data_IF_503110547909
#
_entry.id   IF_503110547909
#
_cell.length_a   1.000
_cell.length_b   1.000
_cell.length_c   1.000
_cell.angle_alpha   90.00
_cell.angle_beta   90.00
_cell.angle_gamma   90.00
#
_symmetry.space_group_name_H-M   'P 1'
#
loop_
_entity.id
_entity.type
_entity.pdbx_description
1 polymer ?
#
# COMPACT_ATOMS: atom_id res chain seq x y z
N UNK A 1 -15.83 -33.93 -21.35
CA UNK A 1 -15.12 -32.73 -21.07
C UNK A 1 -14.75 -32.76 -20.04
N UNK A 2 -13.59 -33.52 -19.63
CA UNK A 2 -13.56 -32.36 -18.09
C UNK A 2 -13.20 -31.55 -17.70
N UNK A 3 -13.58 -30.63 -16.69
CA UNK A 3 -13.99 -29.46 -16.48
C UNK A 3 -12.46 -29.31 -16.26
N UNK A 4 -11.88 -28.01 -16.41
CA UNK A 4 -10.32 -27.96 -16.17
C UNK A 4 -10.30 -27.75 -14.81
N UNK A 5 -9.75 -28.05 -13.68
CA UNK A 5 -8.99 -27.86 -12.75
C UNK A 5 -9.19 -26.28 -12.58
N UNK A 6 -9.60 -25.59 -12.34
CA UNK A 6 -9.33 -24.20 -11.76
C UNK A 6 -8.04 -23.97 -11.65
N UNK A 7 -7.11 -23.67 -12.24
CA UNK A 7 -5.73 -23.41 -12.16
C UNK A 7 -4.92 -21.83 -11.63
N UNK A 8 -4.45 -21.84 -10.33
CA UNK A 8 -4.32 -20.60 -9.44
C UNK A 8 -3.65 -19.57 -10.57
N UNK A 9 -4.35 -18.44 -10.67
CA UNK A 9 -4.08 -17.17 -11.32
C UNK A 9 -3.73 -15.93 -10.73
N UNK A 10 -2.70 -14.99 -11.50
CA UNK A 10 -2.42 -13.56 -11.37
C UNK A 10 -3.11 -12.55 -11.52
N UNK A 11 -3.73 -11.47 -10.91
CA UNK A 11 -4.53 -10.53 -11.51
C UNK A 11 -3.98 -9.37 -10.99
N UNK A 12 -2.70 -9.21 -11.99
CA UNK A 12 -2.22 -7.91 -11.99
C UNK A 12 -3.29 -6.70 -12.03
N UNK A 13 -2.76 -5.60 -11.09
CA UNK A 13 -3.46 -3.82 -11.28
C UNK A 13 -2.66 -3.16 -11.11
N UNK A 14 -3.09 -1.67 -11.61
CA UNK A 14 -3.05 -0.87 -10.75
C UNK A 14 -3.90 0.60 -10.62
N UNK A 15 -3.68 1.39 -9.83
CA UNK A 15 -4.44 2.28 -9.58
C UNK A 15 -3.95 3.89 -10.05
N UNK A 16 -4.83 4.81 -10.89
CA UNK A 16 -4.51 5.97 -11.05
C UNK A 16 -5.37 6.89 -9.66
N UNK A 17 -4.55 7.91 -9.13
CA UNK A 17 -5.61 8.29 -7.47
C UNK A 17 -5.17 9.75 -7.93
N UNK A 18 -6.07 10.53 -7.37
CA UNK A 18 -6.06 12.80 -7.14
C UNK A 18 -5.74 12.44 -6.05
N UNK A 19 -4.38 11.66 -5.43
CA UNK A 19 -3.67 12.34 -4.23
C UNK A 19 -3.25 10.74 -3.56
N UNK A 20 -2.15 11.20 -2.74
CA UNK A 20 -1.31 10.17 -2.26
C UNK A 20 -2.11 9.63 -0.65
N UNK A 21 -2.96 9.90 -0.27
CA UNK A 21 -3.63 9.48 0.88
C UNK A 21 -4.53 8.48 0.80
N UNK A 22 -4.37 7.06 0.71
CA UNK A 22 -5.45 6.04 0.15
C UNK A 22 -6.99 6.36 1.04
N UNK A 23 -6.90 6.80 1.64
CA UNK A 23 -8.53 7.15 2.59
C UNK A 23 -9.23 8.39 2.56
N UNK A 24 -8.70 9.15 2.14
CA UNK A 24 -8.99 10.49 1.81
C UNK A 24 -8.92 11.27 0.50
N UNK A 25 -8.16 10.98 0.04
CA UNK A 25 -8.60 10.72 -1.73
C UNK A 25 -8.90 9.92 -2.76
N UNK A 26 -9.37 10.10 -3.56
CA UNK A 26 -10.47 9.05 -4.06
C UNK A 26 -9.79 8.33 -5.54
N UNK A 27 -9.96 7.53 -5.89
CA UNK A 27 -9.56 6.66 -7.13
C UNK A 27 -9.79 7.71 -8.05
N UNK A 28 -9.55 7.74 -9.64
CA UNK A 28 -9.68 8.31 -10.75
C UNK A 28 -9.69 7.39 -11.64
N UNK A 29 -8.48 6.17 -11.62
CA UNK A 29 -8.50 4.87 -12.71
C UNK A 29 -8.35 3.93 -11.81
N UNK A 30 -9.22 2.63 -12.74
CA UNK A 30 -8.67 1.24 -12.66
C UNK A 30 -7.93 0.65 -13.88
N UNK A 31 -6.60 -0.07 -13.55
CA UNK A 31 -6.54 -0.79 -14.53
C UNK A 31 -6.22 -2.67 -13.87
N UNK A 32 -6.27 -3.48 -14.85
CA UNK A 32 -6.29 -5.22 -14.83
C UNK A 32 -5.96 -6.03 -15.33
N UNK A 33 -5.31 -6.38 -15.06
CA UNK A 33 -5.85 -7.69 -16.55
C UNK A 33 -4.98 -9.27 -15.68
N UNK A 34 -5.68 -10.36 -16.14
CA UNK A 34 -5.93 -11.63 -15.47
C UNK A 34 -4.60 -12.27 -16.25
N UNK A 35 -3.52 -13.03 -15.61
CA UNK A 35 -2.77 -13.73 -16.32
C UNK A 35 -2.72 -15.14 -15.50
N UNK A 36 -2.02 -16.36 -16.21
CA UNK A 36 -1.69 -17.43 -16.34
C UNK A 36 -0.58 -17.57 -14.87
N UNK A 37 -0.21 -18.74 -14.50
CA UNK A 37 1.25 -19.04 -13.89
C UNK A 37 2.45 -18.71 -14.59
N UNK A 38 2.38 -18.28 -15.95
CA UNK A 38 3.27 -18.14 -16.71
C UNK A 38 3.36 -16.46 -16.81
N UNK A 39 2.44 -16.01 -16.34
CA UNK A 39 2.38 -14.39 -16.60
C UNK A 39 1.70 -13.95 -17.87
N UNK A 40 1.07 -14.86 -18.68
CA UNK A 40 0.23 -15.07 -19.64
C UNK A 40 -1.30 -14.33 -19.58
N UNK A 41 -1.66 -13.39 -20.34
CA UNK A 41 -2.54 -12.89 -20.15
C UNK A 41 -3.86 -13.24 -20.56
N UNK A 42 -5.16 -13.89 -19.95
CA UNK A 42 -6.50 -14.76 -19.87
C UNK A 42 -7.51 -13.42 -19.78
N UNK A 43 -7.93 -13.41 -21.44
CA UNK A 43 -9.22 -12.68 -21.54
C UNK A 43 -8.34 -11.09 -21.49
N UNK A 44 -9.44 -10.02 -21.85
CA UNK A 44 -8.93 -8.64 -22.16
C UNK A 44 -8.86 -7.78 -20.95
N UNK A 45 -7.69 -7.16 -20.77
CA UNK A 45 -7.52 -5.63 -20.16
C UNK A 45 -9.10 -5.14 -19.39
N UNK A 46 -9.11 -4.77 -18.32
CA UNK A 46 -9.96 -4.28 -17.19
C UNK A 46 -9.51 -2.83 -17.74
N UNK A 47 -10.38 -1.96 -18.16
CA UNK A 47 -9.81 -0.18 -17.49
C UNK A 47 -10.92 0.66 -17.68
N UNK A 48 -11.27 1.34 -15.84
CA UNK A 48 -12.28 2.03 -15.99
C UNK A 48 -12.27 3.59 -15.36
N UNK A 49 -12.88 4.12 -15.24
CA UNK A 49 -12.75 5.48 -14.38
C UNK A 49 -13.74 5.46 -13.22
N UNK A 50 -13.55 6.41 -12.25
CA UNK A 50 -14.09 6.06 -10.89
C UNK A 50 -14.54 7.80 -10.80
N UNK A 51 -15.75 8.37 -11.14
CA UNK A 51 -16.10 9.69 -10.95
C UNK A 51 -16.20 9.98 -9.70
N UNK A 52 -15.40 11.46 -9.23
CA UNK A 52 -15.31 12.25 -8.25
C UNK A 52 -16.85 12.54 -7.63
N UNK A 53 -16.75 12.08 -6.47
CA UNK A 53 -18.25 12.66 -5.51
C UNK A 53 -17.65 14.66 -5.73
N UNK A 54 -19.12 14.72 -4.86
CA UNK A 54 -18.97 16.53 -5.02
C UNK A 54 -18.92 17.14 -3.99
N UNK A 55 -17.83 16.21 -2.79
CA UNK A 55 -17.34 16.88 -1.99
C UNK A 55 -16.06 16.21 -1.71
N UNK A 56 -15.43 16.80 -2.72
CA UNK A 56 -13.61 16.12 -2.90
C UNK A 56 -13.08 17.11 -4.17
N UNK A 57 -12.04 17.51 -3.65
CA UNK A 57 -10.94 18.60 -4.74
C UNK A 57 -9.97 17.32 -5.06
N UNK A 58 -9.51 17.07 -6.32
CA UNK A 58 -7.97 16.43 -6.34
C UNK A 58 -7.03 17.09 -6.18
N UNK A 59 -5.81 16.45 -5.32
CA UNK A 59 -4.46 17.25 -5.50
C UNK A 59 -4.07 17.15 -6.57
N UNK A 60 -3.55 18.88 -7.03
CA UNK A 60 -3.27 19.10 -8.34
C UNK A 60 -2.15 18.68 -8.74
N UNK A 61 -0.92 18.29 -7.92
CA UNK A 61 -0.31 17.59 -8.46
C UNK A 61 -0.01 16.17 -8.66
N UNK A 62 -0.91 15.40 -8.15
CA UNK A 62 -1.39 14.05 -8.41
C UNK A 62 -2.33 14.35 -10.05
N UNK A 63 -2.82 15.20 -10.60
CA UNK A 63 -3.57 15.17 -11.12
C UNK A 63 -2.24 15.59 -12.75
N UNK A 64 -1.28 16.39 -12.38
CA UNK A 64 0.02 16.81 -13.17
C UNK A 64 0.48 15.67 -13.20
N UNK A 65 0.41 14.53 -12.46
CA UNK A 65 1.49 13.55 -12.54
C UNK A 65 0.60 12.03 -13.35
N UNK A 66 -0.44 12.20 -13.18
CA UNK A 66 -1.58 10.64 -13.91
C UNK A 66 -1.90 11.51 -15.20
N UNK A 67 -2.50 12.74 -15.40
CA UNK A 67 -2.95 14.00 -16.55
C UNK A 67 -4.17 13.37 -16.62
N UNK A 68 -4.61 12.82 -15.70
CA UNK A 68 -6.40 12.46 -15.34
C UNK A 68 -7.02 13.78 -14.71
N UNK A 69 -8.23 14.52 -15.32
CA UNK A 69 -8.81 15.44 -14.76
C UNK A 69 -9.65 15.00 -14.29
N UNK A 70 -10.42 15.47 -13.19
CA UNK A 70 -12.10 14.86 -12.31
C UNK A 70 -13.11 15.25 -13.36
N UNK A 71 -12.75 16.11 -14.36
CA UNK A 71 -13.79 16.21 -15.68
C UNK A 71 -14.08 14.99 -16.07
N UNK A 72 -13.07 14.51 -17.04
CA UNK A 72 -12.62 13.48 -17.75
C UNK A 72 -13.28 11.85 -16.85
N UNK A 73 -12.50 11.94 -15.68
CA UNK A 73 -12.92 10.98 -14.56
C UNK A 73 -14.90 10.65 -14.60
N UNK A 74 -15.22 12.09 -14.40
CA UNK A 74 -17.02 12.18 -14.52
C UNK A 74 -17.48 12.00 -15.54
N UNK A 75 -16.76 12.38 -16.78
CA UNK A 75 -17.50 11.79 -18.00
C UNK A 75 -17.21 10.25 -18.18
N UNK A 76 -16.14 9.86 -18.25
CA UNK A 76 -15.98 8.47 -18.91
C UNK A 76 -15.84 7.40 -17.26
N UNK A 77 -16.65 7.98 -15.96
CA UNK A 77 -16.09 6.89 -15.01
C UNK A 77 -17.53 6.64 -14.78
N UNK A 78 -17.42 5.52 -13.60
CA UNK A 78 -19.37 5.26 -12.82
C UNK A 78 -18.73 5.77 -11.39
N UNK A 79 -20.29 5.98 -10.49
CA UNK A 79 -19.83 6.12 -9.67
C UNK A 79 -19.01 4.78 -8.96
N UNK A 80 -18.66 5.55 -7.31
CA UNK A 80 -17.61 4.84 -6.48
C UNK A 80 -18.09 2.92 -6.34
N UNK A 81 -19.83 3.03 -5.80
CA UNK A 81 -20.43 2.16 -5.62
C UNK A 81 -20.13 0.99 -6.86
N UNK A 82 -20.30 1.13 -7.88
CA UNK A 82 -20.44 0.74 -9.05
C UNK A 82 -18.46 0.31 -9.52
N UNK A 83 -17.78 1.57 -9.41
CA UNK A 83 -16.37 1.13 -9.58
C UNK A 83 -15.83 -0.02 -8.21
N UNK A 84 -16.15 -0.39 -7.41
CA UNK A 84 -15.92 -1.18 -5.89
C UNK A 84 -16.44 -2.23 -6.29
N UNK A 85 -18.02 -2.17 -6.90
CA UNK A 85 -18.42 -3.80 -7.57
C UNK A 85 -17.58 -4.36 -8.55
N UNK A 86 -17.00 -3.65 -9.31
CA UNK A 86 -16.28 -4.32 -10.54
C UNK A 86 -15.04 -4.66 -9.87
N UNK A 87 -14.54 -4.21 -9.26
CA UNK A 87 -13.05 -4.91 -8.62
C UNK A 87 -13.16 -5.21 -7.35
N UNK A 88 -13.88 -5.92 -6.80
CA UNK A 88 -14.46 -6.66 -5.92
C UNK A 88 -14.73 -8.19 -6.56
N UNK A 89 -15.29 -7.77 -7.57
CA UNK A 89 -15.62 -9.01 -8.47
C UNK A 89 -14.46 -9.75 -9.65
N UNK A 90 -13.66 -8.86 -9.74
CA UNK A 90 -12.45 -9.11 -10.34
C UNK A 90 -11.48 -10.01 -9.05
N UNK A 91 -11.16 -9.15 -7.98
CA UNK A 91 -10.53 -9.93 -6.70
C UNK A 91 -11.57 -10.67 -6.43
N UNK A 92 -12.13 -11.04 -6.38
CA UNK A 92 -12.85 -11.96 -5.56
C UNK A 92 -12.73 -13.59 -6.50
N UNK A 93 -12.43 -13.67 -7.73
CA UNK A 93 -12.37 -14.64 -8.38
C UNK A 93 -11.35 -15.95 -7.49
N UNK A 94 -12.11 -17.14 -6.91
CA UNK A 94 -11.21 -17.83 -6.76
C UNK A 94 -9.59 -18.27 -7.35
N UNK A 95 -8.49 -19.10 -6.27
CA UNK A 95 -7.47 -18.72 -6.25
C UNK A 95 -6.40 -18.40 -7.30
N UNK A 96 -6.90 -16.53 -6.87
CA UNK A 96 -6.05 -15.64 -7.48
C UNK A 96 -5.34 -14.87 -6.27
N UNK A 97 -3.95 -15.11 -7.12
CA UNK A 97 -3.16 -13.83 -6.04
C UNK A 97 -2.64 -12.52 -6.88
N UNK A 98 -3.72 -11.60 -6.56
CA UNK A 98 -3.84 -10.01 -6.77
C UNK A 98 -2.12 -9.19 -6.42
N UNK A 99 -1.71 -8.77 -7.34
CA UNK A 99 -0.62 -8.22 -7.50
C UNK A 99 -0.45 -7.10 -8.18
N UNK A 100 0.47 -6.35 -7.66
CA UNK A 100 0.78 -5.08 -8.56
C UNK A 100 2.38 -4.50 -8.39
N UNK A 101 2.89 -3.28 -8.02
CA UNK A 101 3.90 -2.60 -8.22
C UNK A 101 3.54 -2.04 -7.06
N UNK A 102 4.41 -2.17 -5.94
CA UNK A 102 4.09 -0.92 -4.77
C UNK A 102 2.45 -1.18 -3.98
N UNK A 103 1.86 -1.77 -4.75
CA UNK A 103 0.78 -2.29 -4.04
C UNK A 103 0.00 -2.56 -2.75
N UNK A 104 1.11 -3.06 -2.21
CA UNK A 104 0.90 -3.74 -0.25
C UNK A 104 1.21 -2.48 0.34
N UNK A 105 1.58 -1.42 0.20
CA UNK A 105 1.52 -0.14 0.67
C UNK A 105 0.85 0.69 0.00
N UNK A 106 0.12 1.11 -0.90
CA UNK A 106 -0.92 1.90 -1.47
C UNK A 106 -2.21 1.41 -2.35
N UNK A 107 -1.87 0.51 -3.24
CA UNK A 107 -3.15 0.26 -3.91
C UNK A 107 -3.88 -0.59 -3.00
N UNK A 108 -3.40 -1.37 -2.42
CA UNK A 108 -4.13 -2.57 -1.66
C UNK A 108 -4.97 -1.37 -0.51
N UNK A 109 -4.41 -0.41 0.20
CA UNK A 109 -4.73 0.60 0.79
C UNK A 109 -5.45 1.71 0.02
N UNK A 110 -6.11 1.57 -0.47
CA UNK A 110 -7.20 2.20 -1.90
C UNK A 110 -7.88 0.91 -1.44
N UNK A 111 -7.99 -0.03 -2.22
CA UNK A 111 -8.70 -1.32 -2.60
C UNK A 111 -9.71 -1.36 -0.90
N UNK A 112 -8.54 -1.16 0.14
CA UNK A 112 -9.31 -1.40 1.69
C UNK A 112 -10.11 -0.23 1.84
N UNK A 113 -9.67 0.88 1.47
CA UNK A 113 -10.90 1.96 1.77
C UNK A 113 -11.87 2.22 0.98
N UNK A 114 -11.67 1.66 -0.52
CA UNK A 114 -12.74 1.39 -1.28
C UNK A 114 -13.59 0.72 -1.11
N UNK A 115 -13.40 -0.52 -0.33
CA UNK A 115 -14.65 -1.17 -0.10
C UNK A 115 -15.02 -0.95 1.51
N UNK A 116 -14.31 -0.52 2.11
CA UNK A 116 -14.89 0.22 3.42
C UNK A 116 -16.21 0.94 3.30
N UNK A 117 -15.68 2.03 2.32
CA UNK A 117 -16.60 3.33 1.68
C UNK A 117 -18.18 2.52 1.22
N UNK A 118 -17.83 1.50 0.72
CA UNK A 118 -18.92 1.27 -0.60
C UNK A 118 -19.52 -0.41 0.54
N UNK A 119 -19.51 -0.47 1.33
CA UNK A 119 -20.00 -1.82 2.23
C UNK A 119 -19.19 -3.39 1.63
N UNK A 120 -18.03 -3.65 1.50
CA UNK A 120 -17.49 -4.41 0.62
C UNK A 120 -16.79 -4.88 1.85
N UNK A 121 -16.29 -5.88 2.10
CA UNK A 121 -15.30 -6.44 3.43
C UNK A 121 -13.86 -6.00 3.03
N UNK A 122 -13.01 -5.34 3.60
CA UNK A 122 -12.19 -4.62 3.01
C UNK A 122 -10.66 -5.81 2.82
N UNK A 123 -11.19 -7.01 3.61
CA UNK A 123 -9.96 -8.24 3.93
C UNK A 123 -10.39 -9.16 3.08
N UNK A 124 -11.38 -9.53 2.48
CA UNK A 124 -11.68 -10.88 2.40
C UNK A 124 -11.02 -11.71 1.04
N UNK A 125 -11.04 -10.27 0.00
CA UNK A 125 -10.57 -10.72 -1.27
C UNK A 125 -9.26 -11.15 -1.22
N UNK A 126 -8.48 -10.67 -0.20
CA UNK A 126 -6.96 -10.97 0.19
C UNK A 126 -6.27 -12.30 0.66
N UNK A 127 -7.35 -13.42 0.64
CA UNK A 127 -7.53 -14.91 1.85
C UNK A 127 -8.54 -15.64 1.43
N UNK A 128 -9.24 -15.27 1.18
CA UNK A 128 -10.71 -16.39 0.96
C UNK A 128 -10.73 -17.07 -0.54
N UNK A 129 -11.33 -18.26 0.04
CA UNK A 129 -11.60 -19.04 -1.51
C UNK A 129 -9.90 -19.05 -2.75
N UNK A 130 -8.33 -19.16 -1.58
CA UNK A 130 -7.66 -19.48 -1.64
C UNK A 130 -6.41 -18.61 -2.04
N UNK A 131 -7.71 -17.20 -2.20
CA UNK A 131 -6.76 -15.76 -2.34
C UNK A 131 -5.41 -15.60 -1.94
N UNK A 132 -4.65 -15.00 -2.49
CA UNK A 132 -3.41 -13.95 -1.79
C UNK A 132 -3.46 -12.90 -2.56
N UNK A 133 -1.82 -12.04 -2.07
CA UNK A 133 -1.57 -10.95 -2.35
C UNK A 133 0.17 -11.12 -2.66
N UNK A 134 0.57 -10.26 -3.49
CA UNK A 134 1.58 -10.14 -3.62
C UNK A 134 2.39 -8.44 -4.33
N UNK A 135 3.58 -8.58 -4.18
CA UNK A 135 4.06 -7.06 -4.72
C UNK A 135 5.32 -7.28 -5.18
N UNK A 136 5.29 -6.58 -6.45
CA UNK A 136 6.57 -7.35 -7.62
C UNK A 136 7.80 -6.08 -6.86
N UNK A 137 7.42 -5.14 -5.88
CA UNK A 137 8.93 -4.30 -5.54
C UNK A 137 9.74 -4.52 -4.74
N UNK A 138 9.13 -5.18 -3.63
CA UNK A 138 10.40 -5.87 -2.80
C UNK A 138 10.83 -7.31 -3.54
N UNK A 139 10.25 -7.82 -4.61
CA UNK A 139 10.73 -8.88 -5.28
C UNK A 139 12.40 -8.35 -6.27
N UNK A 140 11.77 -7.44 -6.33
CA UNK A 140 12.93 -6.77 -7.77
C UNK A 140 14.19 -5.64 -6.94
N UNK A 141 13.93 -5.91 -5.57
CA UNK A 141 14.99 -5.35 -4.01
C UNK A 141 15.30 -6.52 -3.98
N UNK A 142 14.80 -7.60 -4.12
CA UNK A 142 15.80 -8.84 -3.36
C UNK A 142 16.25 -9.63 -4.55
N UNK A 143 15.71 -9.41 -5.96
CA UNK A 143 16.59 -9.88 -7.16
C UNK A 143 17.91 -9.19 -7.13
N UNK A 144 18.02 -8.07 -7.07
CA UNK A 144 19.20 -7.05 -7.03
C UNK A 144 19.90 -7.08 -5.93
N UNK A 145 19.75 -7.35 -4.62
CA UNK A 145 20.72 -7.86 -3.72
C UNK A 145 21.20 -9.40 -3.11
N UNK A 146 20.29 -9.98 -3.93
CA UNK A 146 20.71 -11.17 -3.59
C UNK A 146 21.00 -12.15 -4.63
N UNK A 147 20.49 -11.48 -6.05
CA UNK A 147 20.73 -12.20 -6.96
C UNK A 147 20.50 -11.80 -8.66
N UNK A 148 21.57 -10.79 -8.61
CA UNK A 148 21.58 -9.57 -9.28
C UNK A 148 21.55 -9.67 -10.79
N UNK A 149 22.14 -11.26 -11.16
CA UNK A 149 22.56 -11.98 -12.35
C UNK A 149 21.14 -11.70 -13.59
N UNK A 150 21.76 -11.42 -14.42
CA UNK A 150 20.44 -11.40 -15.77
C UNK A 150 19.05 -10.45 -16.08
N UNK A 151 19.70 -9.49 -15.08
CA UNK A 151 18.72 -8.38 -14.49
C UNK A 151 19.86 -6.99 -14.74
N UNK A 152 19.65 -6.00 -16.04
CA UNK A 152 20.02 -4.61 -15.62
C UNK A 152 19.34 -3.76 -14.57
N UNK A 153 20.30 -3.36 -14.16
CA UNK A 153 19.91 -2.57 -12.98
C UNK A 153 20.23 -0.77 -12.86
N UNK A 154 19.10 -0.14 -13.32
CA UNK A 154 19.27 1.44 -13.39
C UNK A 154 19.81 2.15 -11.97
N UNK A 155 20.72 2.96 -12.13
CA UNK A 155 20.85 3.85 -11.14
C UNK A 155 19.78 5.20 -10.96
N UNK A 156 19.64 5.88 -9.84
CA UNK A 156 19.00 7.12 -9.61
C UNK A 156 19.86 8.49 -10.01
N UNK A 157 19.71 9.39 -9.91
CA UNK A 157 20.51 10.75 -9.77
C UNK A 157 21.76 10.78 -8.82
N UNK A 158 21.83 9.87 -7.55
CA UNK A 158 22.74 9.78 -5.97
C UNK A 158 23.42 8.91 -6.88
N UNK A 159 23.34 8.19 -7.86
CA UNK A 159 24.61 6.88 -8.20
C UNK A 159 23.90 5.16 -7.18
N UNK A 160 22.72 5.60 -6.64
CA UNK A 160 22.18 4.45 -5.71
C UNK A 160 20.97 3.62 -6.86
N UNK A 161 20.50 2.38 -6.76
CA UNK A 161 20.08 1.29 -7.36
C UNK A 161 18.49 2.27 -7.57
N UNK A 162 17.87 2.01 -8.45
CA UNK A 162 16.44 2.90 -8.71
C UNK A 162 15.57 1.44 -9.26
N UNK A 163 14.95 1.60 -8.15
CA UNK A 163 13.48 0.40 -8.45
C UNK A 163 11.92 0.88 -8.89
N UNK A 164 12.28 2.33 -10.03
CA UNK A 164 11.15 2.83 -10.19
C UNK A 164 10.62 2.53 -11.46
N UNK A 165 9.73 1.70 -11.72
CA UNK A 165 8.94 0.85 -12.76
C UNK A 165 9.57 1.37 -14.37
N UNK A 166 9.34 2.70 -14.19
CA UNK A 166 9.82 3.10 -15.61
C UNK A 166 11.25 3.18 -15.83
N UNK A 167 12.19 3.16 -14.44
CA UNK A 167 13.81 3.33 -14.71
C UNK A 167 14.14 1.65 -15.28
N UNK A 168 13.43 0.79 -14.50
CA UNK A 168 13.80 -0.67 -14.59
C UNK A 168 13.02 -1.00 -16.17
N UNK A 169 12.07 -0.92 -16.48
CA UNK A 169 12.11 -1.49 -18.18
C UNK A 169 12.72 -0.60 -19.02
N UNK A 170 12.61 0.77 -19.31
CA UNK A 170 13.89 1.21 -19.94
C UNK A 170 15.11 0.70 -19.67
N UNK A 171 16.02 0.30 -18.74
CA UNK A 171 17.25 -0.18 -18.84
C UNK A 171 17.17 -1.45 -18.88
N UNK A 172 15.79 -2.42 -19.30
CA UNK A 172 15.91 -3.78 -19.85
C UNK A 172 15.12 -3.81 -21.23
N UNK A 173 14.85 -2.91 -22.11
CA UNK A 173 14.65 -3.33 -22.69
C UNK A 173 12.71 -3.07 -23.23
N UNK A 174 12.13 -3.31 -21.91
CA UNK A 174 10.63 -3.65 -22.01
C UNK A 174 10.13 -2.31 -22.47
N UNK A 175 9.24 -2.48 -23.49
CA UNK A 175 8.38 -1.11 -23.79
C UNK A 175 7.02 -0.67 -22.51
N UNK A 176 7.66 0.37 -22.62
CA UNK A 176 6.84 1.29 -21.58
C UNK A 176 6.50 3.03 -22.26
N UNK A 177 5.24 2.75 -23.09
CA UNK A 177 4.59 3.82 -23.28
C UNK A 177 3.46 3.93 -22.33
N UNK A 178 3.95 5.56 -22.26
CA UNK A 178 3.02 6.64 -21.59
C UNK A 178 3.05 5.93 -20.19
N UNK A 179 4.15 6.06 -19.17
CA UNK A 179 4.15 5.90 -17.31
C UNK A 179 3.46 6.84 -16.86
N UNK A 180 2.82 6.50 -15.90
CA UNK A 180 1.49 6.96 -15.56
C UNK A 180 0.30 6.58 -15.91
N UNK A 181 -0.30 5.92 -17.09
CA UNK A 181 -1.23 5.15 -17.58
C UNK A 181 -1.35 3.77 -16.83
N UNK A 182 -2.28 3.82 -16.27
CA UNK A 182 -2.16 2.31 -15.41
C UNK A 182 -2.46 1.37 -15.84
N UNK A 183 -2.60 1.47 -17.19
CA UNK A 183 -2.45 0.26 -18.07
C UNK A 183 -1.32 -0.30 -18.60
N UNK A 184 -0.16 0.69 -18.92
CA UNK A 184 0.83 0.71 -19.45
C UNK A 184 1.54 0.26 -18.17
N UNK A 185 1.26 0.40 -16.70
CA UNK A 185 2.15 0.33 -15.90
C UNK A 185 1.72 -1.15 -15.12
N UNK A 186 0.49 -1.76 -15.43
CA UNK A 186 -0.02 -3.19 -15.34
C UNK A 186 0.64 -4.57 -16.62
N UNK A 187 1.05 -4.22 -17.75
CA UNK A 187 1.72 -4.24 -18.62
C UNK A 187 3.38 -4.36 -18.26
N UNK A 188 3.59 -2.86 -18.11
CA UNK A 188 5.13 -3.42 -17.34
C UNK A 188 5.62 -3.94 -16.33
N UNK A 189 4.59 -4.53 -15.22
CA UNK A 189 4.78 -4.95 -13.88
C UNK A 189 4.57 -6.94 -14.80
N UNK A 190 3.68 -6.99 -15.59
CA UNK A 190 3.99 -8.06 -16.04
C UNK A 190 4.73 -8.63 -16.53
N UNK A 191 6.00 -7.42 -17.50
CA UNK A 191 6.96 -7.88 -17.94
C UNK A 191 8.45 -8.32 -17.06
N UNK A 192 8.09 -7.37 -16.34
CA UNK A 192 8.90 -7.52 -15.17
C UNK A 192 8.76 -8.82 -14.27
N UNK A 193 8.10 -9.49 -14.05
CA UNK A 193 7.86 -10.64 -13.11
C UNK A 193 8.40 -11.73 -14.11
N UNK A 194 8.09 -11.54 -15.23
CA UNK A 194 8.58 -12.70 -16.82
C UNK A 194 9.69 -12.54 -16.57
N UNK A 195 10.45 -11.36 -16.48
CA UNK A 195 12.11 -11.14 -16.64
C UNK A 195 12.58 -11.78 -15.38
N UNK A 196 11.83 -11.40 -14.14
CA UNK A 196 12.66 -11.95 -12.65
C UNK A 196 12.85 -13.43 -12.64
N UNK A 197 11.61 -13.87 -12.99
CA UNK A 197 11.07 -15.64 -13.03
C UNK A 197 12.45 -16.09 -14.29
N UNK A 198 12.22 -15.33 -15.44
CA UNK A 198 13.33 -16.51 -16.69
C UNK A 198 15.01 -16.05 -15.84
N UNK A 199 15.38 -15.18 -15.48
CA UNK A 199 16.92 -14.77 -14.86
C UNK A 199 17.24 -15.92 -13.66
N UNK A 200 16.21 -15.84 -12.83
CA UNK A 200 16.27 -15.94 -11.34
C UNK A 200 15.20 -16.99 -11.09
N UNK A 201 14.56 -18.00 -11.59
CA UNK A 201 13.61 -18.96 -11.40
C UNK A 201 13.52 -19.32 -9.62
N UNK A 202 14.63 -20.05 -9.25
CA UNK A 202 14.51 -20.12 -7.44
C UNK A 202 14.06 -19.18 -6.96
N UNK A 203 14.28 -18.20 -6.93
CA UNK A 203 14.49 -16.98 -5.97
C UNK A 203 13.13 -16.39 -6.41
N UNK A 204 12.41 -16.55 -7.64
CA UNK A 204 11.42 -16.24 -7.81
C UNK A 204 10.68 -17.25 -6.76
N UNK A 205 10.47 -18.44 -7.09
CA UNK A 205 9.11 -19.48 -6.64
C UNK A 205 9.88 -19.12 -5.28
N UNK A 206 10.87 -19.09 -4.62
CA UNK A 206 10.76 -18.87 -3.04
C UNK A 206 10.34 -17.68 -2.34
N UNK A 207 10.65 -16.79 -3.43
CA UNK A 207 9.39 -15.08 -2.72
C UNK A 207 7.93 -15.30 -3.11
N UNK A 208 7.81 -16.07 -4.07
CA UNK A 208 6.00 -16.52 -4.43
C UNK A 208 5.50 -17.25 -2.92
N UNK A 209 6.61 -18.55 -3.07
CA UNK A 209 5.98 -19.22 -1.92
C UNK A 209 5.83 -18.89 -0.15
N UNK A 210 6.75 -17.91 -0.17
CA UNK A 210 6.82 -16.64 0.87
C UNK A 210 6.06 -15.98 1.33
N UNK A 211 5.31 -15.57 -0.14
CA UNK A 211 4.25 -14.69 0.12
C UNK A 211 3.38 -14.43 1.55
N UNK A 212 3.07 -15.73 1.95
CA UNK A 212 1.94 -15.88 2.85
C UNK A 212 2.77 -15.49 4.61
N UNK A 213 1.76 -15.47 5.24
CA UNK A 213 2.47 -15.83 6.63
C UNK A 213 2.51 -16.95 6.89
N UNK A 214 2.37 -18.31 7.04
CA UNK A 214 2.35 -19.57 7.19
C UNK A 214 3.99 -19.57 6.84
N UNK A 215 4.13 -20.10 5.70
CA UNK A 215 5.64 -19.92 5.25
C UNK A 215 6.58 -19.03 6.16
N UNK A 216 6.41 -17.90 6.66
CA UNK A 216 7.23 -16.57 6.89
C UNK A 216 7.27 -17.15 8.61
N UNK A 217 6.04 -17.96 9.54
CA UNK A 217 6.35 -18.15 10.56
C UNK A 217 7.29 -19.18 10.81
N UNK A 218 7.36 -20.16 9.77
CA UNK A 218 8.60 -21.06 10.11
C UNK A 218 10.01 -20.62 9.88
N UNK A 219 10.26 -19.48 9.58
CA UNK A 219 11.25 -18.81 9.15
C UNK A 219 11.90 -18.61 10.25
N UNK A 220 10.97 -18.01 11.52
CA UNK A 220 11.23 -17.17 12.69
C UNK A 220 11.26 -17.89 14.14
N UNK A 221 12.13 -17.86 14.59
CA UNK A 221 12.64 -18.38 15.69
C UNK A 221 13.09 -17.58 16.58
N UNK A 222 12.28 -16.31 17.55
CA UNK A 222 12.54 -15.67 18.32
C UNK A 222 13.40 -16.45 19.39
N UNK A 223 13.42 -17.30 20.36
CA UNK A 223 13.40 -18.07 21.24
C UNK A 223 15.44 -18.22 21.13
N UNK A 224 15.60 -18.89 19.57
CA UNK A 224 16.83 -18.76 19.50
C UNK A 224 17.59 -17.28 18.87
N UNK A 225 17.05 -16.20 18.57
CA UNK A 225 17.31 -15.46 17.75
C UNK A 225 18.00 -15.26 16.49
N UNK A 226 17.19 -16.59 15.83
CA UNK A 226 17.73 -16.85 14.39
C UNK A 226 17.92 -15.63 13.41
N UNK A 227 19.27 -15.79 12.90
CA UNK A 227 19.45 -14.76 11.79
C UNK A 227 18.40 -14.87 10.97
N UNK A 228 18.26 -13.72 10.23
CA UNK A 228 17.28 -13.96 8.93
C UNK A 228 18.16 -12.22 7.92
N UNK A 229 17.76 -13.18 6.40
CA UNK A 229 17.84 -11.82 5.48
C UNK A 229 16.62 -11.26 5.64
N UNK A 230 16.44 -9.60 5.21
CA UNK A 230 15.56 -9.04 5.22
C UNK A 230 15.84 -8.00 4.34
N UNK A 231 14.79 -7.69 3.10
CA UNK A 231 14.86 -6.83 2.21
C UNK A 231 13.85 -6.15 2.63
N UNK A 232 13.80 -4.61 2.73
CA UNK A 232 13.07 -3.86 2.83
C UNK A 232 13.46 -2.50 2.25
N UNK A 233 12.78 -1.34 1.58
CA UNK A 233 12.77 -0.05 0.95
C UNK A 233 13.35 0.97 2.74
N UNK A 234 13.08 0.38 3.52
CA UNK A 234 13.29 1.40 4.99
C UNK A 234 14.68 0.99 5.04
N UNK A 235 15.78 0.15 4.54
CA UNK A 235 16.99 0.12 4.96
C UNK A 235 17.80 0.94 3.91
N UNK A 236 17.54 1.10 2.64
CA UNK A 236 17.92 2.33 1.83
C UNK A 236 18.60 1.62 0.83
N UNK A 237 18.53 2.76 -0.16
CA UNK A 237 19.18 2.23 -1.38
C UNK A 237 20.61 1.97 -1.46
N UNK A 238 21.59 2.67 -0.73
CA UNK A 238 22.87 2.32 -0.22
C UNK A 238 23.47 1.36 0.10
N UNK A 239 22.50 0.48 0.90
CA UNK A 239 22.71 -1.36 1.35
C UNK A 239 21.72 -2.27 0.49
N UNK A 240 21.50 -1.40 -1.07
CA UNK A 240 20.73 -2.63 -1.35
C UNK A 240 19.08 -3.27 -1.07
N UNK A 241 18.60 -1.84 0.09
CA UNK A 241 17.71 -1.87 0.55
C UNK A 241 17.66 -3.54 1.84
N UNK A 242 18.89 -3.81 2.08
CA UNK A 242 19.17 -4.88 2.38
C UNK A 242 20.01 -5.16 4.24
N UNK A 243 19.43 -5.95 5.23
CA UNK A 243 19.89 -6.25 5.98
C UNK A 243 19.48 -7.54 6.93
N UNK A 244 21.32 -8.29 7.93
CA UNK A 244 20.69 -9.45 8.57
C UNK A 244 20.15 -8.67 9.83
N UNK A 245 19.16 -9.49 10.12
CA UNK A 245 18.16 -8.62 11.29
C UNK A 245 18.31 -10.07 12.26
N UNK A 246 18.10 -9.94 13.44
CA UNK A 246 17.32 -10.74 14.64
C UNK A 246 15.96 -10.92 15.10
N UNK A 247 15.08 -11.60 15.18
CA UNK A 247 14.07 -11.31 15.77
C UNK A 247 13.91 -11.32 17.61
N UNK A 248 12.99 -10.66 17.98
CA UNK A 248 13.36 -9.90 19.29
C UNK A 248 12.03 -10.07 19.95
N UNK A 249 11.07 -10.33 19.23
CA UNK A 249 9.47 -10.23 20.31
C UNK A 249 8.41 -10.24 18.96
N UNK A 250 7.37 -10.89 19.35
CA UNK A 250 6.11 -10.64 18.82
C UNK A 250 5.44 -9.36 19.31
N UNK A 251 4.94 -8.38 18.52
CA UNK A 251 4.27 -7.11 18.55
C UNK A 251 3.14 -7.76 20.14
N UNK A 252 3.23 -6.88 21.09
CA UNK A 252 2.30 -6.87 21.90
C UNK A 252 0.52 -6.90 21.65
N UNK A 253 0.67 -5.93 20.58
CA UNK A 253 -0.91 -6.00 20.28
C UNK A 253 -1.11 -6.75 18.92
N UNK A 254 -0.57 -6.21 17.85
CA UNK A 254 -0.74 -6.59 16.69
C UNK A 254 0.22 -8.01 16.15
N UNK A 255 -0.96 -9.20 16.24
CA UNK A 255 -0.51 -10.40 16.05
C UNK A 255 -0.02 -10.89 14.80
N UNK A 256 0.38 -9.56 13.99
CA UNK A 256 1.09 -9.77 12.38
C UNK A 256 2.25 -9.15 12.72
N UNK A 257 2.42 -8.37 13.37
CA UNK A 257 3.93 -7.41 13.25
C UNK A 257 4.83 -8.36 14.10
N UNK A 258 6.33 -8.55 14.06
CA UNK A 258 7.46 -8.73 14.39
C UNK A 258 8.37 -8.03 14.90
N UNK A 259 8.50 -7.47 15.88
CA UNK A 259 9.92 -7.12 16.10
C UNK A 259 10.92 -7.08 16.01
N UNK A 260 11.92 -6.53 15.26
CA UNK A 260 12.96 -7.23 14.69
C UNK A 260 14.24 -6.22 15.01
N UNK A 261 15.60 -6.73 15.45
CA UNK A 261 16.74 -5.79 15.29
C UNK A 261 17.56 -5.73 13.66
N UNK A 262 18.25 -4.51 13.53
CA UNK A 262 18.55 -4.22 12.42
C UNK A 262 20.00 -4.58 12.95
N UNK A 263 20.64 -5.85 12.66
CA UNK A 263 22.01 -6.23 13.20
C UNK A 263 23.41 -5.51 12.58
N UNK A 264 23.18 -4.60 11.86
CA UNK A 264 24.21 -3.49 11.13
C UNK A 264 24.21 -2.43 12.26
N UNK A 265 23.06 -2.09 12.57
CA UNK A 265 22.92 -0.86 13.84
C UNK A 265 23.89 -1.05 14.71
N UNK A 266 23.51 0.38 15.59
CA UNK A 266 24.67 0.76 16.86
C UNK A 266 24.00 -0.07 17.64
N UNK A 267 24.69 -1.12 18.81
CA UNK A 267 23.49 -2.00 19.57
C UNK A 267 23.60 -1.01 21.10
N UNK A 268 24.89 -0.50 21.23
CA UNK A 268 24.66 0.54 22.74
C UNK A 268 23.55 1.62 22.68
N UNK A 269 22.30 1.53 21.61
CA UNK A 269 21.51 2.47 22.07
C UNK A 269 20.70 1.41 22.40
N UNK A 270 20.53 0.25 22.35
CA UNK A 270 19.41 -1.03 23.01
C UNK A 270 20.20 -1.04 24.47
N UNK A 271 21.16 -1.26 24.79
CA UNK A 271 22.08 -1.39 25.96
C UNK A 271 21.38 -0.34 26.94
N UNK A 272 22.03 0.96 26.58
CA UNK A 272 22.24 1.98 27.33
C UNK A 272 21.05 2.73 27.91
N UNK A 273 20.01 3.29 26.49
CA UNK A 273 18.64 3.66 27.01
C UNK A 273 17.44 2.76 27.53
N UNK A 274 16.53 3.67 28.11
CA UNK A 274 15.68 3.07 28.98
C UNK A 274 14.50 3.09 27.92
N UNK A 275 13.14 2.54 27.96
CA UNK A 275 12.06 2.10 27.07
C UNK A 275 11.80 3.41 26.38
N UNK A 276 11.66 4.65 27.48
CA UNK A 276 10.84 5.67 27.03
C UNK A 276 11.71 6.16 26.11
N UNK A 277 12.75 6.51 26.36
CA UNK A 277 14.41 7.67 25.85
C UNK A 277 13.83 6.87 24.39
N UNK A 278 14.21 5.04 23.92
CA UNK A 278 14.06 4.27 23.18
C UNK A 278 12.92 4.58 22.39
N UNK A 279 11.35 5.01 22.76
CA UNK A 279 10.30 4.58 22.22
C UNK A 279 10.25 6.29 21.59
N UNK A 280 10.89 7.65 22.26
CA UNK A 280 11.00 9.14 21.53
C UNK A 280 12.05 9.01 20.46
N UNK A 281 13.41 8.58 20.86
CA UNK A 281 14.03 8.46 19.33
C UNK A 281 13.76 7.24 18.34
N UNK A 282 12.97 6.24 18.26
CA UNK A 282 12.15 5.57 17.33
C UNK A 282 11.38 6.49 16.71
N UNK A 283 10.70 7.23 17.35
CA UNK A 283 9.56 8.24 16.44
C UNK A 283 9.91 9.40 16.04
N UNK A 284 11.49 9.66 16.49
CA UNK A 284 11.84 10.69 16.01
C UNK A 284 12.30 10.90 14.61
N UNK A 285 11.70 11.36 13.58
CA UNK A 285 12.62 11.73 11.91
C UNK A 285 13.94 11.96 11.94
N UNK A 286 14.53 10.73 11.33
CA UNK A 286 16.08 11.20 11.00
C UNK A 286 17.00 12.44 10.56
N UNK A 287 15.98 12.66 9.99
CA UNK A 287 16.57 14.32 9.96
C UNK A 287 17.00 15.38 11.09
N UNK A 288 16.53 15.00 12.22
CA UNK A 288 16.06 15.63 13.66
C UNK A 288 16.73 14.33 14.34
N UNK A 289 17.69 13.27 14.23
CA UNK A 289 18.43 12.73 14.85
C UNK A 289 20.07 13.19 15.08
N UNK A 290 19.94 14.22 14.56
CA UNK A 290 21.66 15.16 14.95
C UNK A 290 22.47 13.82 14.93
N UNK A 291 23.58 14.04 15.83
CA UNK A 291 24.85 13.18 15.84
C UNK A 291 23.98 11.92 16.55
N UNK A 292 23.00 11.45 17.29
CA UNK A 292 22.82 10.18 17.59
C UNK A 292 22.41 9.30 16.82
N UNK A 293 22.59 7.83 16.90
CA UNK A 293 22.68 6.91 15.88
C UNK A 293 20.91 6.42 16.30
N UNK A 294 20.14 6.42 15.36
CA UNK A 294 18.86 5.82 15.17
C UNK A 294 18.31 4.35 16.08
N UNK A 295 17.74 4.01 16.66
CA UNK A 295 17.43 2.99 17.19
C UNK A 295 17.21 1.63 15.93
N UNK A 296 17.97 0.54 16.32
CA UNK A 296 18.23 -0.31 15.20
C UNK A 296 17.09 -1.47 15.33
N UNK A 297 15.71 -0.69 15.59
CA UNK A 297 14.17 -1.75 15.66
C UNK A 297 13.34 -0.88 14.40
N UNK A 298 12.92 -2.31 13.95
CA UNK A 298 12.32 -2.36 12.97
C UNK A 298 10.66 -3.37 13.21
N UNK A 299 9.38 -2.87 12.58
CA UNK A 299 8.48 -3.95 13.09
C UNK A 299 8.93 -4.82 11.80
N UNK A 300 8.40 -5.69 11.35
CA UNK A 300 8.03 -6.73 9.78
C UNK A 300 7.02 -7.45 10.06
N UNK A 301 5.86 -6.36 9.21
CA UNK A 301 4.23 -7.32 9.27
C UNK A 301 4.40 -8.46 8.56
N UNK A 302 4.19 -9.88 8.81
CA UNK A 302 3.96 -10.73 8.12
C UNK A 302 2.61 -11.04 6.76
N UNK A 303 1.62 -9.97 7.09
CA UNK A 303 0.67 -10.13 6.42
C UNK A 303 0.78 -9.10 5.18
N UNK A 304 1.91 -8.42 4.83
CA UNK A 304 2.68 -7.20 3.91
C UNK A 304 3.35 -7.84 3.00
N UNK A 305 3.74 -9.28 2.93
CA UNK A 305 5.04 -10.29 1.41
C UNK A 305 5.68 -9.71 2.08
N UNK A 306 6.65 -9.77 3.63
CA UNK A 306 8.05 -9.47 3.67
C UNK A 306 8.79 -10.04 2.98
N UNK A 307 10.06 -9.67 2.53
CA UNK A 307 11.29 -10.56 2.21
C UNK A 307 11.78 -10.93 3.34
N UNK A 308 11.66 -12.38 3.55
CA UNK A 308 12.42 -13.16 4.37
C UNK A 308 12.99 -14.11 4.00
N UNK A 309 14.55 -14.16 4.37
CA UNK A 309 15.54 -15.46 4.10
C UNK A 309 16.33 -15.77 5.25
N UNK A 310 17.04 -17.41 5.08
CA UNK A 310 17.60 -17.52 5.67
C UNK A 310 19.03 -17.02 5.87
N UNK A 311 19.62 -16.58 6.69
CA UNK A 311 20.99 -15.59 7.05
C UNK A 311 21.95 -16.18 5.75
N UNK A 312 22.13 -17.60 5.87
CA UNK A 312 23.17 -18.02 4.57
C UNK A 312 22.57 -17.25 2.96
N UNK A 313 21.34 -17.16 2.88
CA UNK A 313 20.71 -16.81 1.41
C UNK A 313 21.15 -15.47 1.10
N UNK A 314 21.74 -14.48 1.90
CA UNK A 314 22.86 -12.85 1.70
C UNK A 314 24.61 -13.75 1.85
N UNK A 315 24.74 -14.29 0.39
CA UNK A 315 26.66 -14.48 0.33
C UNK A 315 27.25 -13.68 0.63
N UNK A 316 28.88 -14.06 0.75
CA UNK A 316 29.86 -13.11 1.15
C UNK A 316 29.90 -11.95 0.40
N UNK A 317 29.80 -12.37 -1.24
CA UNK A 317 30.32 -11.84 -2.06
C UNK A 317 29.03 -10.72 -1.74
N UNK A 318 27.72 -11.39 -2.41
CA UNK A 318 26.66 -10.41 -1.81
C UNK A 318 26.77 -9.00 -0.82
N UNK A 319 27.22 -9.46 0.59
CA UNK A 319 27.48 -8.62 1.22
C UNK A 319 28.45 -7.78 1.21
N UNK A 320 29.95 -8.35 0.50
CA UNK A 320 30.48 -7.17 0.17
C UNK A 320 30.05 -6.17 -0.68
N UNK A 321 29.26 -6.38 -2.11
CA UNK A 321 28.93 -5.81 -2.93
C UNK A 321 27.83 -4.61 -2.30
N UNK A 322 27.21 -4.71 -1.36
CA UNK A 322 25.84 -3.95 -0.83
C UNK A 322 26.73 -2.96 0.86
N UNK A 323 27.83 -3.70 1.09
CA UNK A 323 28.32 -2.65 2.15
C UNK A 323 28.41 -3.07 3.75
N UNK A 324 27.53 -4.59 3.34
CA UNK A 324 27.38 -5.04 4.56
C UNK A 324 27.85 -6.16 5.64
N UNK A 325 28.53 -5.32 6.62
CA UNK A 325 29.62 -5.74 7.35
C UNK A 325 29.14 -7.11 8.69
N UNK A 326 29.24 -8.13 7.15
CA UNK A 326 28.30 -9.76 8.10
C UNK A 326 29.31 -10.03 9.57
N UNK A 327 30.72 -9.58 9.87
CA UNK A 327 31.38 -9.90 10.98
C UNK A 327 30.81 -9.21 12.14
N UNK A 328 30.40 -7.94 11.70
CA UNK A 328 29.99 -6.50 12.81
C UNK A 328 28.26 -7.21 13.59
N UNK A 329 27.70 -7.82 12.09
CA UNK A 329 26.38 -8.55 12.74
C UNK A 329 26.58 -9.31 13.17
N UNK A 330 27.64 -10.45 13.30
CA UNK A 330 27.47 -11.93 14.58
C UNK A 330 27.94 -11.27 15.45
N UNK A 331 28.57 -9.91 15.62
CA UNK A 331 29.23 -9.56 17.09
C UNK A 331 28.17 -9.29 17.82
N UNK A 332 27.24 -7.98 16.69
CA UNK A 332 26.18 -7.69 17.73
C UNK A 332 25.01 -8.85 18.08
N UNK A 333 25.01 -9.83 16.80
CA UNK A 333 23.87 -11.19 17.40
C UNK A 333 24.30 -11.53 18.65
N UNK A 334 25.65 -11.85 19.08
CA UNK A 334 26.36 -12.69 20.25
C UNK A 334 26.20 -11.55 21.46
N UNK A 335 26.00 -10.35 21.64
CA UNK A 335 25.65 -8.98 22.35
C UNK A 335 24.20 -9.53 22.59
N UNK A 336 23.44 -9.18 21.77
CA UNK A 336 21.94 -9.57 21.97
C UNK A 336 21.27 -10.88 22.55
N UNK A 337 22.18 -12.01 22.34
CA UNK A 337 21.89 -13.18 23.08
C UNK A 337 22.71 -13.08 24.29
N UNK A 338 23.43 -12.15 25.01
CA UNK A 338 24.09 -12.06 26.32
C UNK A 338 23.19 -11.12 26.98
N UNK A 339 22.38 -10.12 26.22
CA UNK A 339 21.66 -8.84 27.11
C UNK A 339 19.84 -9.79 26.75
N UNK A 340 19.04 -10.32 27.70
CA UNK A 340 18.18 -11.30 27.54
C UNK A 340 17.20 -10.10 27.92
N UNK A 341 17.64 -9.12 28.66
CA UNK A 341 16.27 -8.02 28.80
C UNK A 341 16.17 -6.94 27.77
N UNK A 342 16.98 -6.67 26.48
CA UNK A 342 16.58 -6.10 25.81
C UNK A 342 15.58 -6.83 25.01
N UNK A 343 14.78 -7.82 25.25
CA UNK A 343 13.55 -8.04 24.84
C UNK A 343 12.58 -7.82 25.81
N UNK A 344 12.54 -7.45 27.08
CA UNK A 344 11.77 -6.91 28.08
C UNK A 344 11.56 -5.08 27.17
N UNK A 345 13.08 -4.57 27.28
CA UNK A 345 12.66 -3.05 26.63
C UNK A 345 11.97 -2.77 25.70
N UNK A 346 12.70 -3.46 24.45
CA UNK A 346 11.61 -3.66 23.42
C UNK A 346 10.05 -3.92 23.72
N UNK A 347 9.90 -4.58 24.10
CA UNK A 347 8.02 -4.67 24.55
C UNK A 347 7.37 -3.80 24.93
N UNK A 348 8.28 -2.98 25.86
CA UNK A 348 7.81 -1.86 26.75
C UNK A 348 7.73 -0.51 25.66
N UNK A 349 8.18 -0.54 24.82
CA UNK A 349 8.89 0.37 23.74
C UNK A 349 7.41 0.20 23.17
N UNK A 350 6.63 -1.08 22.66
CA UNK A 350 5.03 -1.29 21.65
C UNK A 350 4.35 -1.30 22.40
N UNK A 351 4.28 -1.51 23.57
CA UNK A 351 3.12 -1.63 24.49
C UNK A 351 2.47 -0.32 25.47
N UNK A 352 3.33 0.84 25.57
CA UNK A 352 2.70 1.93 26.24
C UNK A 352 3.28 3.46 24.79
N UNK A 353 2.85 3.03 23.66
CA UNK A 353 2.75 3.81 22.51
C UNK A 353 1.16 4.81 23.35
N UNK A 354 1.94 5.95 23.01
CA UNK A 354 0.49 6.99 23.16
C UNK A 354 -0.34 6.49 22.08
N UNK A 355 -2.01 6.59 22.71
CA UNK A 355 -2.91 5.84 21.80
C UNK A 355 -3.21 6.71 20.73
N UNK A 356 -2.68 6.67 19.22
CA UNK A 356 -3.31 7.30 18.37
C UNK A 356 -4.87 8.21 18.12
N UNK A 357 -4.70 9.59 18.70
CA UNK A 357 -6.04 10.37 18.49
C UNK A 357 -6.70 9.80 17.45
N UNK A 358 -8.06 9.03 17.22
CA UNK A 358 -8.69 8.74 16.06
C UNK A 358 -9.38 9.86 15.20
N UNK A 359 -9.02 10.10 14.24
CA UNK A 359 -9.50 11.46 13.12
C UNK A 359 -11.29 10.99 13.53
N UNK A 360 -12.09 12.21 13.55
CA UNK A 360 -13.79 12.19 13.49
C UNK A 360 -13.79 11.68 11.98
N UNK A 361 -12.84 12.21 11.43
CA UNK A 361 -13.85 11.54 9.89
C UNK A 361 -14.03 9.76 9.59
N UNK A 362 -15.08 9.71 9.23
CA UNK A 362 -15.13 8.43 8.58
C UNK A 362 -14.45 7.42 7.79
N UNK A 363 -14.50 7.92 7.20
CA UNK A 363 -13.60 7.89 6.00
C UNK A 363 -11.88 7.41 6.25
N UNK A 364 -11.24 8.13 7.30
CA UNK A 364 -10.04 7.90 7.88
C UNK A 364 -10.26 6.53 9.04
N UNK A 365 -11.16 6.11 9.15
CA UNK A 365 -11.62 5.58 10.69
C UNK A 365 -11.55 3.83 10.29
N UNK A 366 -11.17 3.39 9.01
CA UNK A 366 -11.20 1.91 8.64
C UNK A 366 -10.25 1.12 9.66
N UNK A 367 -9.18 1.50 10.46
CA UNK A 367 -8.50 0.92 11.01
C UNK A 367 -8.68 0.81 12.77
N UNK A 368 -9.94 1.83 13.15
CA UNK A 368 -10.88 1.60 14.36
C UNK A 368 -11.08 0.36 15.12
N UNK A 369 -10.79 -0.70 13.89
CA UNK A 369 -11.58 -2.25 14.45
C UNK A 369 -12.13 -2.89 13.56
N UNK A 370 -12.38 -4.12 13.13
CA UNK A 370 -12.71 -4.77 12.39
C UNK A 370 -14.41 -5.52 12.68
N UNK A 371 -15.65 -4.79 11.80
CA UNK A 371 -16.68 -5.02 12.07
C UNK A 371 -17.25 -6.69 13.13
N UNK A 372 -18.42 -6.55 13.04
CA UNK A 372 -18.76 -7.81 13.77
C UNK A 372 -19.38 -8.62 12.79
N UNK A 373 -19.59 -10.09 12.88
CA UNK A 373 -20.38 -10.85 11.88
C UNK A 373 -21.62 -10.40 11.72
N UNK A 374 -22.73 -9.85 12.47
CA UNK A 374 -23.94 -8.78 12.42
C UNK A 374 -23.81 -8.21 11.75
N UNK A 375 -22.71 -6.98 11.87
CA UNK A 375 -22.68 -6.18 11.28
C UNK A 375 -22.26 -6.19 9.84
N UNK A 376 -21.53 -7.10 9.66
CA UNK A 376 -21.20 -8.12 8.21
C UNK A 376 -22.23 -8.22 7.27
N UNK A 377 -23.14 -8.87 7.80
CA UNK A 377 -24.05 -9.34 7.61
C UNK A 377 -25.14 -8.22 7.13
N UNK A 378 -25.48 -7.72 7.97
CA UNK A 378 -26.30 -6.28 7.43
C UNK A 378 -25.58 -5.38 6.50
N UNK A 379 -23.94 -5.25 6.05
CA UNK A 379 -23.58 -4.61 4.99
C UNK A 379 -23.62 -5.57 4.07
N UNK A 380 -23.78 -6.92 4.01
CA UNK A 380 -24.24 -7.71 3.39
C UNK A 380 -25.87 -7.54 2.31
N UNK A 381 -26.90 -6.91 3.21
CA UNK A 381 -28.44 -6.68 3.11
C UNK A 381 -28.12 -5.33 2.12
N UNK A 382 -27.25 -4.43 2.58
CA UNK A 382 -27.37 -3.12 2.05
C UNK A 382 -26.68 -3.19 0.58
N UNK A 383 -25.69 -4.41 0.60
CA UNK A 383 -24.92 -4.09 -1.08
C UNK A 383 -26.07 -4.90 -2.07
N UNK A 384 -27.15 -6.26 -1.29
CA UNK A 384 -27.84 -6.64 -2.05
C UNK A 384 -29.23 -5.28 -2.55
N UNK A 385 -29.65 -4.46 -1.53
CA UNK A 385 -31.08 -3.60 -1.76
C UNK A 385 -30.44 -2.62 -2.80
N UNK A 386 -31.21 -2.32 -3.26
CA UNK A 386 -31.50 -1.59 -4.75
C UNK A 386 -31.29 0.11 -3.65
N UNK A 387 -30.94 1.12 -3.94
CA UNK A 387 -30.78 2.41 -3.91
C UNK A 387 -31.93 3.23 -3.33
N UNK A 388 -32.81 3.01 -3.87
CA UNK A 388 -34.18 3.66 -3.96
C UNK A 388 -34.97 3.09 -2.33
N UNK A 389 -34.22 1.73 -2.31
CA UNK A 389 -35.18 1.06 -1.10
C UNK A 389 -34.45 1.72 0.41
N UNK A 390 -33.40 1.91 0.25
CA UNK A 390 -32.35 2.27 1.44
C UNK A 390 -32.82 3.29 2.21
N UNK A 391 -33.24 4.22 2.23
CA UNK A 391 -33.89 5.01 2.66
C UNK A 391 -35.14 4.52 3.60
N UNK A 392 -35.75 3.49 3.11
CA UNK A 392 -36.46 2.31 3.85
C UNK A 392 -36.00 1.34 5.05
N UNK A 393 -34.87 1.03 4.54
CA UNK A 393 -34.32 -0.02 5.49
C UNK A 393 -34.14 0.55 7.22
N UNK A 394 -34.71 -0.64 8.06
CA UNK A 394 -34.49 -0.13 8.91
C UNK A 394 -33.34 -1.26 9.78
N UNK A 395 -32.21 -0.80 9.57
CA UNK A 395 -30.86 -1.63 9.96
C UNK A 395 -30.56 -1.39 10.93
N UNK A 396 -30.40 -1.90 11.99
CA UNK A 396 -29.80 -2.04 13.54
C UNK A 396 -28.13 -2.73 13.42
N UNK A 397 -27.13 -0.85 13.74
CA UNK A 397 -25.72 -1.51 13.37
C UNK A 397 -25.27 -0.98 14.81
N UNK A 398 -24.20 -2.49 15.31
CA UNK A 398 -23.45 -2.43 16.44
C UNK A 398 -22.45 -1.34 16.85
N UNK A 399 -21.57 -1.25 15.38
CA UNK A 399 -20.33 0.17 15.24
C UNK A 399 -21.09 1.31 15.00
N UNK A 400 -20.67 2.36 15.49
CA UNK A 400 -21.22 3.73 15.03
C UNK A 400 -20.69 4.22 13.21
N UNK A 401 -19.47 3.71 13.36
CA UNK A 401 -19.20 3.97 11.86
C UNK A 401 -20.01 3.61 11.17
N UNK A 402 -20.80 2.49 10.87
CA UNK A 402 -21.79 2.10 9.90
C UNK A 402 -22.99 3.31 9.30
N UNK A 403 -23.39 4.08 10.56
CA UNK A 403 -24.54 4.59 10.06
C UNK A 403 -24.15 6.29 9.16
N UNK A 404 -22.99 7.25 9.84
CA UNK A 404 -21.99 7.60 9.17
C UNK A 404 -21.89 7.19 7.29
N UNK A 405 -21.30 6.00 7.28
CA UNK A 405 -20.86 5.35 6.28
C UNK A 405 -21.60 5.55 5.19
N UNK A 406 -22.97 4.65 5.73
CA UNK A 406 -24.21 4.81 5.15
C UNK A 406 -24.86 5.99 4.38
N UNK A 407 -25.07 6.87 5.49
CA UNK A 407 -25.55 8.23 4.84
C UNK A 407 -24.44 8.84 3.69
N UNK A 408 -23.27 8.72 4.05
CA UNK A 408 -22.26 9.29 3.03
C UNK A 408 -22.25 8.36 1.16
N UNK A 409 -22.34 7.07 1.81
CA UNK A 409 -22.43 6.15 0.27
C UNK A 409 -23.74 6.72 -0.57
N UNK A 410 -24.94 7.34 0.09
CA UNK A 410 -25.97 7.00 -0.15
C UNK A 410 -25.98 8.62 -0.58
N UNK A 411 -25.17 9.81 -0.40
CA UNK A 411 -25.11 10.97 -0.58
C UNK A 411 -24.00 11.16 -1.96
N UNK A 412 -23.09 10.62 -2.03
CA UNK A 412 -22.12 10.25 -3.05
C UNK A 412 -22.27 9.86 -4.67
N UNK A 413 -22.57 8.43 -4.05
CA UNK A 413 -23.32 7.49 -5.12
C UNK A 413 -24.76 7.64 -5.61
N UNK A 414 -25.82 7.95 -4.80
CA UNK A 414 -27.13 8.28 -5.44
C UNK A 414 -27.83 9.36 -4.66
N UNK A 415 -27.34 10.64 -5.13
CA UNK A 415 -28.11 11.83 -4.28
C UNK A 415 -29.13 12.17 -4.69
N UNK A 416 -29.90 11.58 -5.74
CA UNK A 416 -31.52 11.65 -5.63
C UNK A 416 -32.36 11.00 -5.06
N UNK A 417 -31.75 9.83 -3.83
CA UNK A 417 -32.14 9.01 -2.91
C UNK A 417 -32.09 9.98 -1.90
N UNK A 418 -32.11 10.84 -1.12
CA UNK A 418 -31.56 11.95 -0.53
C UNK A 418 -33.14 12.34 0.22
N UNK A 419 -33.62 12.59 1.05
CA UNK A 419 -34.41 13.45 1.44
C UNK A 419 -34.53 15.21 2.00
N UNK A 420 -35.11 16.13 1.86
CA UNK A 420 -34.79 17.44 2.20
C UNK A 420 -33.72 17.85 3.02
N UNK A 421 -34.00 17.18 4.30
CA UNK A 421 -33.21 16.94 5.52
C UNK A 421 -31.91 16.38 5.37
N UNK A 422 -31.72 15.32 4.67
CA UNK A 422 -30.68 14.44 4.33
C UNK A 422 -29.60 15.62 2.83
N UNK A 423 -30.62 16.04 2.33
CA UNK A 423 -29.83 17.02 1.10
C UNK A 423 -28.73 18.08 2.23
N UNK A 424 -29.69 18.80 2.96
CA UNK A 424 -29.36 20.14 3.81
C UNK A 424 -28.54 19.67 4.52
N UNK A 425 -28.54 18.28 5.58
CA UNK A 425 -27.56 17.88 6.10
C UNK A 425 -25.86 17.43 4.99
N UNK A 426 -26.12 17.17 4.01
CA UNK A 426 -25.22 17.18 3.15
C UNK A 426 -24.29 17.88 2.25
N UNK A 427 -25.26 18.76 2.01
CA UNK A 427 -24.96 20.57 1.48
C UNK A 427 -23.90 21.31 3.05
N UNK A 428 -24.54 20.68 4.20
CA UNK A 428 -23.36 21.36 4.99
C UNK A 428 -22.43 20.66 5.57
N UNK A 429 -21.92 19.56 5.46
CA UNK A 429 -20.79 18.68 5.22
C UNK A 429 -19.57 19.39 4.17
N UNK A 430 -20.73 19.53 2.93
CA UNK A 430 -20.19 20.25 1.74
C UNK A 430 -19.04 21.86 2.20
N UNK A 431 -20.10 21.96 2.77
CA UNK A 431 -19.61 23.92 3.00
C UNK A 431 -18.83 23.84 4.15
N UNK A 432 -18.60 22.34 5.08
CA UNK A 432 -17.54 22.60 6.21
C UNK A 432 -16.34 22.41 5.60
N UNK A 433 -16.32 21.38 4.83
CA UNK A 433 -15.10 20.58 3.82
C UNK A 433 -14.70 21.99 3.09
N UNK A 434 -15.03 22.89 1.97
CA UNK A 434 -15.18 23.78 1.13
C UNK A 434 -14.91 25.05 2.02
N UNK A 435 -14.17 25.09 2.96
CA UNK A 435 -14.32 26.13 3.90
C UNK A 435 -13.73 27.85 3.13
N UNK A 436 -13.15 28.53 3.17
CA UNK A 436 -12.72 29.81 2.91
C UNK A 436 -11.23 29.71 2.78
N UNK A 437 -10.75 28.81 4.02
CA UNK A 437 -9.40 28.81 4.28
C UNK A 437 -9.06 27.43 3.48
N UNK A 438 -9.85 26.54 3.15
CA UNK A 438 -9.17 25.24 2.48
C UNK A 438 -9.59 26.04 0.63
N UNK A 439 -10.25 26.45 0.37
CA UNK A 439 -10.41 26.64 -0.98
C UNK A 439 -9.34 28.05 -0.89
N UNK A 440 -8.83 28.86 -0.31
CA UNK A 440 -8.32 29.58 -0.50
C UNK A 440 -6.74 29.15 -0.42
N UNK A 441 -6.73 27.82 0.03
CA UNK A 441 -5.12 27.59 0.38
C UNK A 441 -5.52 26.34 -1.30
N UNK A 442 -6.20 25.73 -1.24
CA UNK A 442 -6.25 25.15 -2.84
C UNK A 442 -6.13 26.20 -4.07
N UNK A 443 -6.33 26.97 -4.17
CA UNK A 443 -6.35 28.43 -5.25
C UNK A 443 -4.47 28.59 -5.15
N UNK A 444 -3.96 28.89 -3.71
CA UNK A 444 -2.96 29.62 -3.82
C UNK A 444 -2.10 28.21 -3.72
N UNK A 445 -2.12 27.13 -4.11
CA UNK A 445 -1.64 25.93 -4.64
C UNK A 445 -1.29 26.00 -6.07
N UNK A 446 -2.65 26.12 -6.94
CA UNK A 446 -3.01 26.14 -8.40
C UNK A 446 -1.91 27.33 -8.76
N UNK A 447 -2.43 28.36 -7.99
CA UNK A 447 -1.11 29.46 -8.44
C UNK A 447 -0.01 29.65 -8.45
N UNK A 448 0.87 28.93 -7.51
CA UNK A 448 2.72 28.09 -7.19
C UNK A 448 2.71 27.48 -8.46
N UNK A 449 1.79 26.13 -8.68
CA UNK A 449 1.88 25.20 -9.93
C UNK A 449 1.91 25.83 -11.27
N UNK A 450 0.93 26.94 -11.50
CA UNK A 450 1.15 27.45 -12.71
C UNK A 450 2.65 28.00 -12.76
N UNK A 451 3.09 29.04 -12.04
CA UNK A 451 4.42 29.53 -12.41
C UNK A 451 5.41 28.56 -12.27
N UNK A 452 5.67 27.15 -11.14
CA UNK A 452 6.34 26.60 -11.16
C UNK A 452 6.73 25.62 -12.84
N UNK A 453 5.43 25.85 -13.67
CA UNK A 453 4.85 24.79 -14.85
C UNK A 453 4.84 25.58 -15.86
N UNK A 454 4.94 26.91 -15.96
CA UNK A 454 5.25 27.81 -16.68
C UNK A 454 4.96 27.48 -18.47
N UNK A 455 6.22 26.93 -18.69
CA UNK A 455 7.07 26.15 -19.70
C UNK A 455 6.07 25.18 -20.05
N UNK A 456 5.73 24.49 -19.32
CA UNK A 456 4.94 23.06 -19.76
C UNK A 456 3.28 22.97 -19.85
N UNK A 457 2.71 23.63 -21.39
CA UNK A 457 1.26 24.28 -21.91
C UNK A 457 0.38 22.80 -21.25
N UNK A 458 0.95 21.40 -21.41
CA UNK A 458 -0.10 20.63 -21.22
C UNK A 458 -0.45 20.56 -19.37
N UNK A 459 0.65 20.90 -18.62
CA UNK A 459 0.19 20.99 -16.96
C UNK A 459 -0.29 22.48 -17.04
N UNK A 460 -0.39 23.53 -17.51
CA UNK A 460 -0.80 24.45 -17.73
C UNK A 460 -2.31 24.12 -18.14
N UNK A 461 -2.73 23.58 -19.21
CA UNK A 461 -4.02 22.93 -19.48
C UNK A 461 -5.06 21.64 -18.20
N UNK A 462 -4.18 21.34 -17.87
CA UNK A 462 -4.04 20.49 -16.87
C UNK A 462 -5.11 21.51 -15.36
N UNK A 463 -3.69 22.36 -14.83
CA UNK A 463 -3.83 23.54 -13.75
C UNK A 463 -5.21 24.18 -14.17
N UNK A 464 -5.78 24.51 -15.45
CA UNK A 464 -6.87 25.79 -16.12
C UNK A 464 -7.92 24.76 -15.74
N UNK A 465 -7.89 23.28 -15.78
CA UNK A 465 -8.99 22.57 -15.96
C UNK A 465 -9.72 22.36 -14.45
N UNK A 466 -8.55 21.96 -13.20
CA UNK A 466 -8.87 21.97 -11.82
C UNK A 466 -9.55 23.39 -11.62
N UNK A 467 -9.33 24.42 -11.60
CA UNK A 467 -9.44 25.71 -11.86
C UNK A 467 -11.56 25.63 -11.77
N UNK A 468 -11.61 25.27 -13.47
CA UNK A 468 -12.73 25.59 -13.74
C UNK A 468 -13.74 24.65 -13.22
N UNK A 469 -13.00 23.47 -12.63
CA UNK A 469 -13.57 22.12 -11.88
C UNK A 469 -14.41 22.65 -10.74
N UNK A 470 -13.25 23.54 -9.63
CA UNK A 470 -13.50 24.06 -8.81
C UNK A 470 -14.86 25.16 -8.74
N UNK A 471 -14.51 26.59 -9.76
CA UNK A 471 -15.75 27.36 -9.59
C UNK A 471 -17.38 26.14 -10.24
N UNK A 472 -17.37 25.03 -10.66
CA UNK A 472 -18.31 24.05 -10.73
C UNK A 472 -19.35 23.53 -9.41
N UNK A 473 -18.25 23.15 -8.39
CA UNK A 473 -18.48 22.51 -7.24
C UNK A 473 -19.14 23.96 -6.57
#
# INVERSE_FOLDING_TARGET
>A
MTIPLKQPTFLVHDYETFGTHPALDRPAQFAGIRADMAFDPLGEPQVFYCRPADDYLPDPQAVLITGITPQQAARDGVNEAEFARRIHAMFSVPDTCILGYNNIRFDDEVTRNLFYRNFYDPYAYSWQQGNSRWDLLDVMRACYALRPEGIRWPLNDDGLPSFRLEHLTRANGVEHSHAHDAMADVYATLAMARLVRQAQPKLFDYLYQHRGKHPLKALIDVAAMKPLVHVSGMFGAARGNTAWIAPLAWHPENQNALIVCDLAGDMSVLLDLDANQLRTLLYTRRDRLQDRAPVPIKLVHINKCPVLAPANTLRPEDAERLGIDRKRCLDNLHILRRHAEVREKVLAVFSEAEPFVPSENVDAQLYNGFFSDADRTAMGIILETEPANLPAMDVSFVDGRLKELLFRYRARNFPHTLDDSEQQRWLDYRKNLFSPETLQSYVATLERLYVEHQDNENHLRLLKALFDYLQQL
#
